data_IF_328688491686
#
_entry.id   IF_328688491686
#
_cell.length_a   1.000
_cell.length_b   1.000
_cell.length_c   1.000
_cell.angle_alpha   90.00
_cell.angle_beta   90.00
_cell.angle_gamma   90.00
#
_symmetry.space_group_name_H-M   'P 1'
#
loop_
_entity.id
_entity.type
_entity.pdbx_description
1 polymer ?
#
# COMPACT_ATOMS: atom_id res chain seq x y z
N UNK A 1 13.25 -17.69 7.22
CA UNK A 1 12.44 -16.39 7.64
C UNK A 1 11.13 -16.78 6.85
N UNK A 2 9.74 -16.61 7.40
CA UNK A 2 8.69 -17.24 6.51
C UNK A 2 8.69 -15.83 6.42
N UNK A 3 8.08 -15.21 4.63
CA UNK A 3 7.46 -14.08 4.06
C UNK A 3 6.10 -14.57 4.32
N UNK A 4 5.00 -13.31 4.92
CA UNK A 4 3.72 -13.67 4.98
C UNK A 4 3.40 -13.07 3.54
N UNK A 5 1.90 -13.71 2.93
CA UNK A 5 1.49 -13.62 1.56
C UNK A 5 0.28 -12.74 2.07
N UNK A 6 -0.04 -11.45 1.35
CA UNK A 6 -0.82 -10.38 1.42
C UNK A 6 -1.78 -10.02 0.03
N UNK A 7 -2.82 -10.41 -0.25
CA UNK A 7 -3.41 -10.13 -1.20
C UNK A 7 -3.55 -8.24 -1.76
N UNK A 8 -2.69 -8.26 -3.28
CA UNK A 8 -2.82 -6.80 -3.72
C UNK A 8 -2.72 -6.51 -4.86
N UNK A 9 -3.06 -5.32 -5.31
CA UNK A 9 -3.12 -5.38 -6.36
C UNK A 9 -2.15 -4.22 -7.14
N UNK A 10 -0.72 -4.29 -8.18
CA UNK A 10 -0.12 -3.59 -8.30
C UNK A 10 -0.27 -2.69 -9.60
N UNK A 11 -0.47 -1.47 -9.95
CA UNK A 11 -1.52 -0.88 -11.05
C UNK A 11 -0.78 0.83 -11.10
N UNK A 12 -1.00 1.10 -12.10
CA UNK A 12 -1.21 2.59 -12.95
C UNK A 12 -2.34 3.41 -12.53
N UNK A 13 -1.84 4.09 -12.02
CA UNK A 13 -3.29 5.21 -12.00
C UNK A 13 -3.06 6.49 -12.38
N UNK A 14 -3.11 7.28 -13.57
CA UNK A 14 -2.76 8.60 -14.10
C UNK A 14 -1.11 7.89 -14.65
N UNK A 15 -0.69 8.57 -14.21
CA UNK A 15 1.29 9.01 -13.94
C UNK A 15 1.76 8.46 -12.97
N UNK A 16 1.10 7.26 -12.04
CA UNK A 16 1.55 7.27 -10.57
C UNK A 16 1.50 5.63 -10.59
N UNK A 17 2.12 5.22 -9.70
CA UNK A 17 1.96 3.23 -9.79
C UNK A 17 1.66 3.19 -8.25
N UNK A 18 0.73 2.35 -7.59
CA UNK A 18 1.02 2.26 -6.11
C UNK A 18 0.26 0.48 -6.12
N UNK A 19 1.00 -0.09 -5.05
CA UNK A 19 0.23 -1.05 -4.36
C UNK A 19 -1.14 -1.25 -3.48
N UNK A 20 -2.24 -1.66 -4.17
CA UNK A 20 -3.68 -1.59 -3.36
C UNK A 20 -3.93 -2.50 -2.71
N UNK A 21 -4.96 -2.67 -2.00
CA UNK A 21 -5.05 -3.71 -0.73
C UNK A 21 -6.36 -3.22 -0.28
N UNK A 22 -7.07 -4.24 -0.21
CA UNK A 22 -8.77 -4.38 0.48
C UNK A 22 -8.53 -4.16 1.90
N UNK A 23 -9.40 -3.11 2.61
CA UNK A 23 -8.82 -3.22 4.11
C UNK A 23 -9.11 -4.58 5.25
N UNK A 24 -9.86 -5.51 4.58
CA UNK A 24 -10.19 -6.73 5.32
C UNK A 24 -8.64 -7.71 5.39
N UNK A 25 -8.13 -7.49 4.54
CA UNK A 25 -6.61 -8.33 4.08
C UNK A 25 -5.40 -7.50 4.59
N UNK A 26 -5.83 -6.45 6.23
CA UNK A 26 -4.93 -5.70 6.53
C UNK A 26 -4.78 -5.85 8.20
N UNK A 27 -4.09 -6.13 8.73
CA UNK A 27 -3.95 -5.80 10.17
C UNK A 27 -4.67 -4.73 10.43
N UNK A 28 -5.52 -4.94 11.40
CA UNK A 28 -6.43 -3.86 12.10
C UNK A 28 -5.84 -3.10 12.98
N UNK A 29 -4.51 -3.38 13.60
CA UNK A 29 -3.57 -2.17 14.40
C UNK A 29 -2.99 -1.17 13.05
N UNK A 30 -3.07 0.01 13.81
CA UNK A 30 -2.46 0.87 12.45
C UNK A 30 -1.05 1.12 12.19
N UNK A 31 -0.28 0.90 13.68
CA UNK A 31 1.29 0.82 13.77
C UNK A 31 1.66 -0.64 13.38
N UNK A 32 1.21 -2.03 13.25
CA UNK A 32 1.46 -2.58 12.23
C UNK A 32 0.94 -2.73 10.59
N UNK A 33 -0.01 -2.11 10.27
CA UNK A 33 -0.07 -1.56 8.87
C UNK A 33 0.80 -0.78 8.41
N UNK A 34 1.34 0.61 9.00
CA UNK A 34 2.41 1.44 8.62
C UNK A 34 3.51 0.55 8.53
N UNK A 35 3.98 -0.26 9.37
CA UNK A 35 5.51 -1.19 9.37
C UNK A 35 5.43 -2.07 7.93
N UNK A 36 4.08 -2.60 7.56
CA UNK A 36 4.33 -3.51 6.89
C UNK A 36 3.83 -2.55 5.38
N UNK A 37 3.40 -1.60 5.35
CA UNK A 37 3.70 -0.70 4.23
C UNK A 37 4.99 -0.25 3.78
N UNK A 38 5.65 0.15 5.09
CA UNK A 38 6.79 0.19 4.35
C UNK A 38 8.11 -0.57 4.38
N UNK A 39 7.62 -1.73 4.75
CA UNK A 39 8.03 -3.02 4.11
C UNK A 39 7.76 -2.98 2.87
N UNK A 40 6.44 -3.03 2.58
CA UNK A 40 6.14 -3.46 1.13
C UNK A 40 6.77 -2.79 0.06
N UNK A 41 6.87 -1.35 0.27
CA UNK A 41 7.36 -0.46 -0.47
C UNK A 41 8.98 -0.43 -0.26
N UNK A 42 10.27 -1.06 0.38
CA UNK A 42 11.40 -1.31 0.42
C UNK A 42 11.88 0.01 1.33
N UNK A 43 11.17 0.66 2.56
CA UNK A 43 10.99 1.98 3.15
C UNK A 43 11.39 1.68 4.49
N UNK A 44 12.01 1.83 5.37
CA UNK A 44 13.13 3.01 4.55
C UNK A 44 14.77 2.42 4.07
N UNK A 45 14.75 3.12 2.59
CA UNK A 45 15.78 2.72 2.45
C UNK A 45 16.91 3.75 2.11
N UNK A 46 17.86 3.79 2.76
CA UNK A 46 19.15 5.25 2.80
C UNK A 46 19.73 5.41 1.73
N UNK A 47 19.39 4.07 0.62
CA UNK A 47 19.97 4.99 -0.80
C UNK A 47 18.70 5.85 -1.68
N UNK A 48 17.02 5.46 -0.81
CA UNK A 48 16.33 5.98 -1.83
C UNK A 48 15.75 5.34 -2.81
N UNK A 49 16.30 4.11 -3.17
CA UNK A 49 15.85 3.58 -4.35
C UNK A 49 14.77 2.30 -4.42
N UNK A 50 14.62 1.79 -2.63
CA UNK A 50 13.69 1.24 -2.76
C UNK A 50 13.64 -0.79 -3.40
N UNK A 51 15.27 -0.61 -3.50
CA UNK A 51 15.02 -2.52 -4.37
C UNK A 51 14.98 -3.38 -3.71
N UNK A 52 14.61 -3.40 -2.49
CA UNK A 52 14.04 -4.49 -1.64
C UNK A 52 12.49 -4.55 -1.48
N UNK A 53 11.59 -4.07 -1.98
CA UNK A 53 9.86 -3.66 -1.70
C UNK A 53 9.97 -3.54 -3.63
N UNK A 54 8.18 -2.96 -3.95
CA UNK A 54 7.62 -2.43 -4.79
C UNK A 54 7.38 -1.05 -4.92
N UNK A 55 7.90 -0.10 -4.20
CA UNK A 55 8.38 1.20 -3.98
C UNK A 55 9.71 1.27 -5.62
N UNK A 56 9.54 2.54 -5.94
CA UNK A 56 10.37 2.97 -7.07
C UNK A 56 11.80 3.87 -6.71
N UNK A 57 11.33 4.69 -5.65
CA UNK A 57 12.63 5.67 -4.99
C UNK A 57 12.18 7.13 -5.13
N UNK A 58 10.98 7.26 -5.99
CA UNK A 58 10.25 8.50 -6.65
C UNK A 58 8.91 8.88 -5.77
N UNK A 59 8.82 9.77 -5.45
CA UNK A 59 6.96 10.03 -4.59
C UNK A 59 6.00 9.21 -6.14
N UNK A 60 5.98 9.57 -6.78
CA UNK A 60 5.12 8.82 -8.12
C UNK A 60 5.09 7.26 -7.89
N UNK A 61 5.70 6.41 -6.99
CA UNK A 61 5.83 5.67 -7.25
C UNK A 61 6.14 4.46 -6.20
N UNK A 62 6.00 5.28 -4.87
CA UNK A 62 6.24 5.02 -3.58
C UNK A 62 4.78 5.24 -3.00
N UNK A 63 3.51 4.50 -3.29
CA UNK A 63 2.23 4.65 -2.70
C UNK A 63 1.45 3.60 -2.55
N UNK A 64 0.48 4.11 -1.46
CA UNK A 64 -0.03 2.84 -1.10
C UNK A 64 -1.54 2.69 -1.23
N UNK A 65 -2.43 2.53 -1.72
CA UNK A 65 -3.87 2.33 -1.43
C UNK A 65 -4.32 1.38 -0.67
N UNK A 66 -5.49 1.69 0.31
CA UNK A 66 -6.59 0.83 0.81
C UNK A 66 -8.14 1.38 0.30
N UNK A 67 -8.86 0.62 -0.27
CA UNK A 67 -9.90 0.34 -0.28
C UNK A 67 -11.19 -0.56 0.46
N UNK A 68 -12.19 -0.20 0.50
CA UNK A 68 -13.46 -1.52 1.11
C UNK A 68 -15.16 -0.44 0.75
N UNK A 69 -15.53 -1.08 0.82
CA UNK A 69 -16.87 -0.91 1.04
C UNK A 69 -17.20 -0.04 1.76
N UNK A 70 -18.23 1.06 1.05
CA UNK A 70 -17.84 2.33 2.36
C UNK A 70 -19.46 2.09 3.10
N UNK A 71 -19.83 2.79 4.08
CA UNK A 71 -21.18 2.55 4.92
C UNK A 71 -21.67 3.83 4.55
N UNK A 72 -20.86 4.99 3.66
CA UNK A 72 -21.79 6.48 3.67
C UNK A 72 -22.81 5.94 2.52
N UNK A 73 -24.01 6.27 3.04
CA UNK A 73 -25.17 6.50 2.14
C UNK A 73 -24.28 7.39 0.21
N UNK A 74 -24.94 6.56 -0.41
CA UNK A 74 -24.58 7.13 -1.83
C UNK A 74 -23.21 7.08 -2.22
N UNK A 75 -22.21 6.15 -1.47
CA UNK A 75 -20.95 5.82 -1.50
C UNK A 75 -20.46 4.47 -1.58
N UNK A 76 -20.42 4.18 -2.86
CA UNK A 76 -19.73 2.70 -3.20
C UNK A 76 -18.55 2.42 -2.48
N UNK A 77 -17.67 3.39 -2.76
CA UNK A 77 -16.14 2.64 -2.24
C UNK A 77 -15.52 3.80 -1.13
N UNK A 78 -14.84 3.10 0.12
CA UNK A 78 -13.96 4.41 0.60
C UNK A 78 -12.60 3.98 0.28
N UNK A 79 -11.88 5.18 0.24
CA UNK A 79 -10.95 5.36 -0.29
C UNK A 79 -9.65 6.09 0.36
N UNK A 80 -8.75 5.00 0.94
CA UNK A 80 -7.47 5.78 1.62
C UNK A 80 -6.48 5.94 1.19
N UNK A 81 -5.62 7.00 0.56
CA UNK A 81 -4.13 6.95 0.54
C UNK A 81 -3.05 7.40 1.86
N UNK A 82 -1.76 6.55 1.07
CA UNK A 82 -0.94 6.33 2.33
C UNK A 82 0.73 6.19 1.57
#
# INVERSE_FOLDING_TARGET
MSTQRIPAVFMRGGTSKAVVFHARDLPESSAERAAMFLHVLGSPDPNQRQLDGLGGGLSSLSKVVIVESSQRPGVDVDYTFA
#
